data_IF_357567480928
#
_entry.id   IF_357567480928
#
_cell.length_a   1.000
_cell.length_b   1.000
_cell.length_c   1.000
_cell.angle_alpha   90.00
_cell.angle_beta   90.00
_cell.angle_gamma   90.00
#
_symmetry.space_group_name_H-M   'P 1'
#
loop_
_entity.id
_entity.type
_entity.pdbx_description
1 polymer ?
#
# COMPACT_ATOMS: atom_id res chain seq x y z
N UNK A 1 7.37 0.29 9.65
CA UNK A 1 6.81 0.58 8.23
C UNK A 1 6.59 0.02 7.14
N UNK A 2 5.64 0.22 6.40
CA UNK A 2 5.02 -0.40 4.94
C UNK A 2 4.71 0.27 4.42
N UNK A 3 3.88 0.35 3.05
CA UNK A 3 3.16 0.53 2.11
C UNK A 3 2.37 -0.19 1.68
N UNK A 4 1.23 -0.02 1.41
CA UNK A 4 0.00 -0.86 1.01
C UNK A 4 -0.19 -0.54 -0.26
N UNK A 5 -1.38 -1.15 -0.90
CA UNK A 5 -1.41 -0.85 -2.69
C UNK A 5 -2.83 -0.44 -2.05
N UNK A 6 -2.81 0.92 -2.23
CA UNK A 6 -4.52 1.74 -2.66
C UNK A 6 -4.95 2.40 -4.25
N UNK A 7 -5.86 2.12 -4.30
CA UNK A 7 -6.70 2.28 -5.98
C UNK A 7 -7.92 2.99 -5.65
N UNK A 8 -8.27 3.56 -6.47
CA UNK A 8 -9.66 3.98 -7.46
C UNK A 8 -10.55 2.79 -8.15
N UNK A 9 -11.19 1.49 -7.44
CA UNK A 9 -11.51 0.99 -8.12
C UNK A 9 -12.63 0.83 -9.75
N UNK A 10 -12.28 1.18 -10.29
CA UNK A 10 -12.45 1.63 -11.75
C UNK A 10 -12.80 -0.05 -12.97
N UNK A 11 -13.53 -0.32 -13.43
CA UNK A 11 -13.65 -1.46 -13.94
C UNK A 11 -12.18 -1.87 -14.24
N UNK A 12 -11.12 -0.84 -15.14
CA UNK A 12 -9.94 -1.60 -15.73
C UNK A 12 -8.92 -1.68 -14.25
N UNK A 13 -9.28 -0.63 -13.59
CA UNK A 13 -8.94 -1.09 -12.57
C UNK A 13 -8.15 -2.66 -11.42
N UNK A 14 -10.00 -3.03 -11.24
CA UNK A 14 -10.34 -4.51 -10.82
C UNK A 14 -10.08 -5.43 -11.36
N UNK A 15 -10.22 -5.13 -12.87
CA UNK A 15 -9.67 -6.26 -13.99
C UNK A 15 -8.11 -6.40 -14.05
N UNK A 16 -7.11 -5.13 -13.74
CA UNK A 16 -5.81 -5.46 -13.08
C UNK A 16 -5.27 -5.81 -12.27
N UNK A 17 -6.58 -6.22 -11.08
CA UNK A 17 -6.30 -6.22 -9.58
C UNK A 17 -6.40 -7.67 -9.34
N UNK A 18 -6.74 -8.76 -10.52
CA UNK A 18 -6.46 -10.06 -10.54
C UNK A 18 -4.85 -10.53 -10.62
N UNK A 19 -4.26 -9.42 -11.03
CA UNK A 19 -2.73 -10.12 -11.63
C UNK A 19 -2.23 -10.21 -9.79
N UNK A 20 -2.89 -9.34 -8.75
CA UNK A 20 -2.14 -9.52 -7.66
C UNK A 20 -3.38 -10.85 -6.73
N UNK A 21 -4.19 -11.47 -7.39
CA UNK A 21 -4.72 -13.05 -6.53
C UNK A 21 -4.04 -13.71 -6.69
N UNK A 22 -3.33 -13.99 -5.77
CA UNK A 22 -2.60 -15.17 -5.48
C UNK A 22 -3.34 -16.08 -3.94
N UNK A 23 -3.39 -17.61 -4.30
CA UNK A 23 -4.07 -18.45 -3.23
C UNK A 23 -2.75 -18.46 -2.10
N UNK A 24 -2.19 -18.31 -1.70
CA UNK A 24 -0.94 -18.21 -0.73
C UNK A 24 -1.52 -17.41 0.22
N UNK A 25 -2.03 -15.94 0.05
CA UNK A 25 -1.87 -14.51 1.09
C UNK A 25 -3.29 -14.15 0.87
N UNK A 26 -3.48 -13.58 1.86
CA UNK A 26 -5.33 -12.95 2.15
C UNK A 26 -4.96 -11.63 1.93
N UNK A 27 -5.39 -10.84 0.80
CA UNK A 27 -5.34 -9.40 0.72
C UNK A 27 -6.40 -8.75 0.90
N UNK A 28 -6.41 -8.67 2.49
CA UNK A 28 -7.87 -8.16 2.89
C UNK A 28 -7.89 -6.66 2.06
N UNK A 29 -9.18 -6.26 1.81
CA UNK A 29 -9.49 -4.95 1.15
C UNK A 29 -10.32 -4.21 1.93
N UNK A 30 -10.14 -3.01 2.09
CA UNK A 30 -10.97 -1.99 3.23
C UNK A 30 -11.34 -0.75 1.83
N UNK A 31 -12.61 -1.09 1.37
CA UNK A 31 -13.20 -0.33 0.75
C UNK A 31 -13.46 1.21 1.61
N UNK A 32 -13.73 2.34 0.71
CA UNK A 32 -14.19 3.67 1.43
C UNK A 32 -15.00 4.06 -0.15
N UNK A 33 -16.27 4.70 0.79
CA UNK A 33 -17.41 4.28 0.00
C UNK A 33 -17.75 6.18 -0.59
N UNK A 34 -18.45 6.71 -1.51
CA UNK A 34 -18.63 8.22 -0.76
C UNK A 34 -19.55 8.14 0.22
N UNK A 35 -19.03 9.43 0.63
CA UNK A 35 -19.49 10.03 2.44
C UNK A 35 -18.55 9.55 3.58
N UNK A 36 -17.53 8.27 3.03
CA UNK A 36 -17.09 7.91 4.13
C UNK A 36 -16.98 6.78 4.90
N UNK A 37 -18.47 6.27 4.07
CA UNK A 37 -18.64 4.63 5.03
C UNK A 37 -17.34 3.45 4.51
N UNK A 38 -17.05 2.92 5.83
CA UNK A 38 -16.33 1.98 5.33
C UNK A 38 -16.77 0.39 5.07
N UNK A 39 -16.30 -0.57 3.62
CA UNK A 39 -16.94 -1.93 4.02
C UNK A 39 -15.86 -2.34 3.87
N UNK A 40 -15.61 -3.35 4.13
CA UNK A 40 -14.90 -4.64 4.90
C UNK A 40 -14.59 -5.50 3.54
N UNK A 41 -13.90 -6.25 2.76
CA UNK A 41 -13.55 -7.89 2.70
C UNK A 41 -12.61 -8.41 2.84
N UNK A 42 -13.05 -10.04 3.45
CA UNK A 42 -12.01 -10.61 3.90
C UNK A 42 -10.58 -10.88 2.89
N UNK A 43 -10.87 -10.64 1.63
CA UNK A 43 -10.04 -11.11 0.69
C UNK A 43 -10.13 -10.41 -0.70
N UNK A 44 -9.15 -10.38 -1.67
CA UNK A 44 -9.06 -9.68 -2.48
C UNK A 44 -10.43 -9.83 -3.30
N UNK A 45 -10.14 -11.71 -4.17
CA UNK A 45 -11.31 -12.29 -4.95
C UNK A 45 -12.89 -11.63 -4.14
N UNK A 46 -12.66 -11.33 -2.86
CA UNK A 46 -14.54 -11.49 -2.30
C UNK A 46 -14.56 -9.72 -2.64
N UNK A 47 -13.54 -8.58 -2.84
CA UNK A 47 -13.92 -7.36 -2.96
C UNK A 47 -13.59 -7.51 -4.95
N UNK A 48 -13.62 -7.95 -5.12
CA UNK A 48 -13.40 -8.45 -6.80
C UNK A 48 -14.86 -8.76 -7.71
N UNK A 49 -15.47 -10.06 -6.85
CA UNK A 49 -16.66 -10.56 -6.98
C UNK A 49 -17.52 -9.72 -6.54
N UNK A 50 -17.41 -8.78 -5.74
CA UNK A 50 -19.08 -7.68 -5.63
C UNK A 50 -18.93 -6.60 -6.56
N UNK A 51 -20.21 -6.61 -6.99
CA UNK A 51 -20.94 -6.13 -8.18
C UNK A 51 -21.14 -4.66 -7.83
N UNK A 52 -20.35 -3.62 -8.60
CA UNK A 52 -20.59 -2.27 -8.31
C UNK A 52 -22.03 -2.43 -8.51
N UNK A 53 -22.98 -2.15 -7.31
CA UNK A 53 -24.20 -2.15 -6.89
C UNK A 53 -24.96 -0.83 -8.18
N UNK A 54 -26.02 -0.99 -9.05
CA UNK A 54 -26.77 -0.28 -9.98
C UNK A 54 -26.92 0.94 -9.26
N UNK A 55 -26.20 1.99 -9.39
CA UNK A 55 -26.87 3.20 -8.39
C UNK A 55 -26.22 3.39 -6.63
N UNK A 56 -25.35 2.44 -6.46
CA UNK A 56 -24.70 2.49 -5.42
C UNK A 56 -23.40 3.67 -5.27
N UNK A 57 -22.72 4.83 -4.53
CA UNK A 57 -21.90 5.25 -3.98
C UNK A 57 -20.69 4.54 -4.92
N UNK A 58 -20.14 4.79 -5.92
CA UNK A 58 -18.81 4.92 -6.44
C UNK A 58 -17.98 4.58 -5.03
N UNK A 59 -17.07 3.63 -4.70
CA UNK A 59 -16.39 3.59 -3.71
C UNK A 59 -14.95 4.05 -4.46
N UNK A 60 -14.81 5.24 -3.60
CA UNK A 60 -13.87 6.69 -3.61
C UNK A 60 -12.25 5.71 -3.80
N UNK A 61 -11.78 4.51 -2.99
CA UNK A 61 -10.44 3.81 -2.42
C UNK A 61 -11.01 3.13 -2.13
N UNK A 62 -9.56 1.77 -2.87
CA UNK A 62 -9.85 0.67 -1.90
C UNK A 62 -8.50 0.67 -1.78
N UNK A 63 -8.22 -0.10 -0.30
CA UNK A 63 -6.96 -0.06 0.79
C UNK A 63 -7.00 -1.32 0.78
N UNK A 64 -5.76 -2.12 0.51
CA UNK A 64 -5.67 -3.88 -0.49
C UNK A 64 -4.38 -3.99 0.83
N UNK A 65 -4.49 -4.89 1.56
CA UNK A 65 -3.40 -6.00 2.07
C UNK A 65 -2.51 -6.35 1.28
N UNK A 66 -1.68 -5.55 0.39
CA UNK A 66 -0.91 -5.92 0.11
C UNK A 66 0.51 -4.59 -0.26
N UNK A 67 1.76 -5.53 0.74
CA UNK A 67 2.61 -4.66 0.54
C UNK A 67 3.70 -4.67 -0.70
N UNK A 68 3.62 -3.35 -1.04
CA UNK A 68 4.48 -2.73 -2.24
C UNK A 68 6.03 -2.18 -1.72
N UNK A 69 6.89 -1.94 -1.95
CA UNK A 69 8.33 -1.54 -1.58
C UNK A 69 8.04 0.13 -1.66
N UNK A 70 8.29 0.34 -0.29
CA UNK A 70 8.52 1.96 -0.09
C UNK A 70 8.60 2.80 -1.05
N UNK A 71 9.82 2.47 -1.94
CA UNK A 71 10.67 3.44 -3.21
C UNK A 71 9.95 3.90 -3.95
N UNK A 72 8.84 2.35 -4.40
CA UNK A 72 7.84 2.94 -5.70
C UNK A 72 7.16 3.61 -5.42
N UNK A 73 6.93 4.50 -6.69
CA UNK A 73 6.33 5.47 -7.35
C UNK A 73 5.47 5.11 -7.50
N UNK A 74 3.88 5.36 -7.35
CA UNK A 74 2.76 5.08 -7.80
C UNK A 74 2.87 5.03 -9.57
N UNK A 75 2.06 3.90 -10.40
CA UNK A 75 1.86 4.13 -11.72
C UNK A 75 0.08 4.70 -11.55
N UNK A 76 0.45 4.61 -12.71
CA UNK A 76 -0.81 5.10 -13.18
C UNK A 76 -2.13 4.70 -13.08
N UNK A 77 -2.62 3.55 -12.22
CA UNK A 77 -3.45 2.50 -12.22
C UNK A 77 -3.83 2.63 -10.57
N UNK A 78 -2.61 2.82 -10.15
CA UNK A 78 -2.23 2.48 -8.40
C UNK A 78 -1.89 3.40 -7.86
N UNK A 79 -2.04 3.81 -6.93
CA UNK A 79 -1.24 4.34 -5.59
C UNK A 79 -0.73 3.45 -4.46
N UNK A 80 -0.22 4.22 -3.35
CA UNK A 80 0.27 3.65 -2.07
C UNK A 80 0.11 3.99 -1.07
N UNK A 81 0.15 3.62 0.54
CA UNK A 81 0.00 4.51 1.76
C UNK A 81 1.04 4.99 2.46
N UNK A 82 2.16 5.29 1.33
CA UNK A 82 3.07 5.75 1.63
C UNK A 82 2.94 7.48 1.93
N UNK A 83 1.74 7.77 1.92
CA UNK A 83 1.46 9.23 2.18
C UNK A 83 1.04 8.85 3.56
N UNK A 84 0.32 8.05 4.57
CA UNK A 84 0.27 7.75 5.75
C UNK A 84 1.61 7.86 6.64
N UNK A 85 2.71 7.33 5.94
CA UNK A 85 4.23 6.75 6.45
C UNK A 85 4.63 7.86 7.06
N UNK A 86 4.39 9.04 5.79
CA UNK A 86 4.97 10.37 6.04
C UNK A 86 4.41 11.28 6.73
N UNK A 87 3.02 11.39 6.45
CA UNK A 87 2.57 11.66 8.11
C UNK A 87 2.92 10.97 9.32
N UNK A 88 3.04 9.75 9.49
CA UNK A 88 3.98 9.43 10.86
C UNK A 88 4.63 9.82 10.90
N UNK A 89 6.04 10.03 10.20
CA UNK A 89 7.45 10.83 10.44
C UNK A 89 7.10 12.06 10.99
N UNK A 90 6.29 13.12 10.43
CA UNK A 90 6.20 14.39 10.78
C UNK A 90 5.41 14.46 11.97
N UNK A 91 4.41 13.35 12.59
CA UNK A 91 4.06 13.21 13.73
C UNK A 91 5.20 13.09 14.57
N UNK A 92 5.47 11.97 14.60
CA UNK A 92 7.15 11.80 15.08
C UNK A 92 7.90 13.04 15.88
N UNK A 93 8.33 13.49 14.51
CA UNK A 93 9.44 15.21 14.43
C UNK A 93 8.77 16.00 15.73
N UNK A 94 6.99 16.24 15.28
CA UNK A 94 6.54 17.09 16.45
C UNK A 94 6.29 16.94 17.69
N UNK A 95 6.47 15.36 18.21
CA UNK A 95 5.89 14.40 19.31
C UNK A 95 7.95 13.80 19.77
N UNK A 96 8.52 14.68 20.05
CA UNK A 96 9.78 13.69 20.17
C UNK A 96 9.70 13.29 21.73
N UNK A 97 10.35 11.81 21.68
CA UNK A 97 10.10 10.54 22.56
C UNK A 97 8.70 9.82 22.38
N UNK A 98 7.47 9.84 21.42
CA UNK A 98 6.26 9.12 21.53
C UNK A 98 7.25 7.61 20.72
N UNK A 99 8.07 7.46 20.32
CA UNK A 99 8.49 5.99 19.46
C UNK A 99 9.90 6.35 19.44
N UNK A 100 10.97 4.87 20.23
CA UNK A 100 12.05 5.26 20.30
C UNK A 100 12.34 4.07 19.13
N UNK A 101 11.94 3.31 18.43
CA UNK A 101 12.15 1.88 17.17
C UNK A 101 11.33 2.86 16.02
N UNK A 102 11.76 2.41 14.88
CA UNK A 102 11.06 2.28 13.94
C UNK A 102 11.60 0.80 13.57
N UNK A 103 10.80 0.22 13.00
CA UNK A 103 10.96 -1.27 12.17
C UNK A 103 10.43 -0.73 10.78
N UNK A 104 10.89 -1.47 9.71
CA UNK A 104 10.55 -1.44 8.02
C UNK A 104 10.33 -3.01 8.14
N UNK A 105 9.48 -3.07 7.17
CA UNK A 105 8.93 -4.58 7.17
C UNK A 105 9.19 -4.70 5.60
N UNK A 106 9.87 -5.81 4.88
CA UNK A 106 10.03 -6.16 3.82
C UNK A 106 9.14 -7.16 3.15
N UNK A 107 8.42 -7.14 1.99
CA UNK A 107 7.80 -8.64 1.94
C UNK A 107 8.81 -9.79 0.85
N UNK A 108 8.04 -10.97 0.27
CA UNK A 108 8.16 -11.38 -0.55
C UNK A 108 7.87 -10.76 -1.44
N UNK A 109 8.55 -10.21 -2.09
CA UNK A 109 8.34 -9.01 -3.40
C UNK A 109 8.17 -10.10 -4.95
N UNK A 110 9.04 -11.77 -4.38
CA UNK A 110 8.56 -12.83 -5.65
C UNK A 110 6.93 -12.70 -6.26
N UNK A 111 6.32 -12.49 -5.39
CA UNK A 111 4.81 -12.50 -5.32
C UNK A 111 4.10 -11.54 -6.08
N UNK A 112 5.18 -10.29 -6.20
CA UNK A 112 4.23 -9.13 -7.05
C UNK A 112 4.35 -9.59 -8.90
N UNK A 113 3.19 -8.62 -9.52
CA UNK A 113 3.21 -9.34 -10.86
C UNK A 113 4.70 -8.65 -11.40
N UNK A 114 4.91 -9.60 -12.48
CA UNK A 114 6.26 -9.43 -13.12
C UNK A 114 6.56 -7.83 -13.70
N UNK A 115 6.03 -7.34 -14.28
CA UNK A 115 6.09 -5.68 -14.17
C UNK A 115 6.87 -4.59 -13.15
N UNK A 116 6.47 -5.35 -11.92
CA UNK A 116 6.78 -4.57 -10.55
C UNK A 116 8.02 -5.67 -9.72
N UNK A 117 8.09 -6.70 -10.51
CA UNK A 117 9.72 -7.20 -9.03
C UNK A 117 10.89 -6.56 -10.08
N UNK A 118 11.48 -6.33 -9.33
CA UNK A 118 12.62 -6.20 -9.38
C UNK A 118 13.92 -7.40 -9.61
N UNK A 119 15.08 -7.64 -10.27
CA UNK A 119 15.77 -8.45 -10.50
C UNK A 119 16.23 -8.96 -9.02
N UNK A 120 16.52 -8.53 -8.35
CA UNK A 120 17.45 -8.88 -7.17
C UNK A 120 16.60 -8.03 -5.71
N UNK A 121 16.66 -9.25 -4.50
CA UNK A 121 15.88 -8.79 -3.56
C UNK A 121 16.83 -8.28 -3.12
N UNK A 122 18.14 -8.21 -3.11
CA UNK A 122 19.04 -7.61 -2.17
C UNK A 122 19.32 -5.94 -2.34
N UNK A 123 18.69 -5.65 -3.74
CA UNK A 123 18.64 -4.46 -4.08
C UNK A 123 17.62 -3.78 -4.10
N UNK A 124 16.44 -4.29 -3.35
CA UNK A 124 15.42 -4.12 -3.01
C UNK A 124 15.57 -3.76 -1.67
N UNK A 125 15.97 -4.59 -0.85
CA UNK A 125 16.16 -3.80 0.62
C UNK A 125 17.01 -2.89 0.67
N UNK A 126 17.87 -2.95 -0.06
CA UNK A 126 19.06 -1.28 0.17
C UNK A 126 18.22 -0.76 -0.36
N UNK A 127 17.34 -0.38 -1.41
CA UNK A 127 16.81 0.82 -1.76
C UNK A 127 15.86 1.25 -0.56
N UNK A 128 15.25 0.13 0.18
CA UNK A 128 13.78 -0.07 0.83
C UNK A 128 14.95 0.96 2.21
N UNK A 129 16.00 0.84 2.57
CA UNK A 129 16.56 0.64 3.26
C UNK A 129 17.05 2.20 3.65
N UNK A 130 17.78 2.81 2.00
CA UNK A 130 17.56 3.54 2.09
C UNK A 130 16.90 4.91 1.60
N UNK A 131 16.13 4.44 1.34
CA UNK A 131 15.11 5.83 0.96
C UNK A 131 14.61 5.66 2.55
N UNK A 132 14.02 4.86 3.17
CA UNK A 132 13.94 5.11 4.67
C UNK A 132 14.83 5.62 5.30
N UNK A 133 16.08 5.92 5.47
CA UNK A 133 16.68 6.64 6.48
C UNK A 133 16.70 8.14 5.29
N UNK A 134 16.81 8.10 4.51
CA UNK A 134 16.15 9.26 3.56
C UNK A 134 14.96 10.09 3.87
N UNK A 135 13.86 9.56 3.89
CA UNK A 135 12.68 9.81 4.59
C UNK A 135 13.07 10.41 5.93
N UNK A 136 13.50 9.71 6.95
CA UNK A 136 13.82 9.63 8.58
C UNK A 136 14.60 11.11 8.57
N UNK A 137 15.78 11.40 7.41
CA UNK A 137 16.71 12.47 7.80
C UNK A 137 15.67 13.67 6.94
N UNK A 138 15.10 13.49 6.19
CA UNK A 138 14.17 14.49 5.39
C UNK A 138 12.99 15.22 6.21
N UNK A 139 12.23 14.25 7.70
CA UNK A 139 11.93 14.91 8.72
C UNK A 139 12.55 14.75 10.03
N UNK A 140 13.91 15.02 10.09
CA UNK A 140 14.86 15.39 11.28
C UNK A 140 14.61 14.37 12.09
N UNK A 141 14.34 13.30 11.69
CA UNK A 141 14.51 12.17 12.92
C UNK A 141 15.91 11.45 12.86
N UNK A 142 17.21 11.53 11.93
CA UNK A 142 18.26 11.42 12.08
C UNK A 142 18.72 12.65 11.70
N UNK A 143 19.93 12.42 11.77
CA UNK A 143 21.38 13.31 11.61
C UNK A 143 22.09 13.59 10.38
#
# INVERSE_FOLDING_TARGET
MSSALKVRPTNEVRQSLEAFNDAVYFHQVIERQQGGGLHRYRDLPEALASAPEEGAAQAEEWRIHFHIPLHQVPVALYDTTSDHLLGTLDYLKAHPGTCSHLEMETYTWEVMPDTMKSRHVVDQLVEEYRWTLGQMKQHGLLN
#
